data_IF_288195457798
#
_entry.id   IF_288195457798
#
_cell.length_a   1.000
_cell.length_b   1.000
_cell.length_c   1.000
_cell.angle_alpha   90.00
_cell.angle_beta   90.00
_cell.angle_gamma   90.00
#
_symmetry.space_group_name_H-M   'P 1'
#
loop_
_entity.id
_entity.type
_entity.pdbx_description
1 polymer ?
#
# COMPACT_ATOMS: atom_id res chain seq x y z
N UNK A 1 -6.66 10.31 13.73
CA UNK A 1 -7.98 10.76 13.76
C UNK A 1 -8.65 11.92 13.61
N UNK A 2 -7.83 12.81 13.90
CA UNK A 2 -8.91 14.71 13.46
C UNK A 2 -9.23 14.25 11.88
N UNK A 3 -8.38 13.97 11.30
CA UNK A 3 -8.81 13.67 10.20
C UNK A 3 -10.19 13.06 9.59
N UNK A 4 -10.53 11.91 10.36
CA UNK A 4 -11.90 11.21 9.45
C UNK A 4 -12.77 12.07 10.68
N UNK A 5 -12.70 12.80 11.86
CA UNK A 5 -13.46 13.44 12.23
C UNK A 5 -14.20 15.10 11.68
N UNK A 6 -13.20 15.49 11.12
CA UNK A 6 -13.05 16.70 10.33
C UNK A 6 -13.93 16.08 9.18
N UNK A 7 -13.02 15.32 8.43
CA UNK A 7 -13.93 15.12 6.86
C UNK A 7 -15.73 14.43 7.59
N UNK A 8 -15.98 13.94 8.34
CA UNK A 8 -17.44 13.06 8.80
C UNK A 8 -18.11 14.58 9.55
N UNK A 9 -17.64 15.28 9.94
CA UNK A 9 -18.38 16.52 10.35
C UNK A 9 -18.77 17.45 9.19
N UNK A 10 -18.10 17.21 7.99
CA UNK A 10 -18.04 18.35 6.73
C UNK A 10 -19.29 17.64 5.97
N UNK A 11 -19.98 16.55 6.37
CA UNK A 11 -20.85 16.02 5.99
C UNK A 11 -22.40 16.25 5.80
N UNK A 12 -22.95 16.62 5.04
CA UNK A 12 -24.62 16.85 4.84
C UNK A 12 -25.47 14.99 5.37
N UNK A 13 -26.35 15.40 5.88
CA UNK A 13 -26.88 13.99 6.66
C UNK A 13 -27.29 12.94 5.13
N UNK A 14 -27.02 11.77 5.84
CA UNK A 14 -27.20 11.21 4.35
C UNK A 14 -25.70 10.80 3.58
N UNK A 15 -24.60 12.05 3.42
CA UNK A 15 -23.05 11.75 3.46
C UNK A 15 -22.63 10.45 3.92
N UNK A 16 -21.35 10.29 2.66
CA UNK A 16 -20.73 8.85 2.81
C UNK A 16 -19.29 9.37 3.70
N UNK A 17 -18.60 9.37 4.49
CA UNK A 17 -17.00 9.07 4.25
C UNK A 17 -16.26 7.56 4.22
N UNK A 18 -15.67 7.52 3.23
CA UNK A 18 -14.82 6.61 3.02
C UNK A 18 -13.38 6.66 2.70
N UNK A 19 -12.60 5.80 3.43
CA UNK A 19 -11.42 6.18 3.34
C UNK A 19 -10.68 4.51 2.92
N UNK A 20 -9.30 5.41 2.13
CA UNK A 20 -8.19 3.82 1.66
C UNK A 20 -7.37 4.02 2.21
N UNK A 21 -6.60 3.10 3.11
CA UNK A 21 -5.34 2.93 3.77
C UNK A 21 -5.14 1.22 3.40
N UNK A 22 -3.49 1.67 2.97
CA UNK A 22 -2.95 0.04 2.62
C UNK A 22 -2.71 -0.85 4.09
N UNK A 23 -2.45 -2.28 4.14
CA UNK A 23 -1.83 -2.74 5.13
C UNK A 23 -0.60 -3.60 4.24
N UNK A 24 0.68 -3.41 4.53
CA UNK A 24 1.63 -3.79 4.22
C UNK A 24 2.45 -4.79 4.76
N UNK A 25 2.24 -5.45 5.68
CA UNK A 25 2.38 -6.32 6.52
C UNK A 25 2.84 -7.46 6.41
N UNK A 26 2.38 -7.67 4.83
CA UNK A 26 2.13 -9.36 4.72
C UNK A 26 3.22 -9.65 3.75
N UNK A 27 3.49 -10.82 3.34
CA UNK A 27 4.35 -11.37 2.52
C UNK A 27 3.52 -11.05 0.86
N UNK A 28 4.42 -10.06 0.30
CA UNK A 28 3.99 -9.30 -1.04
C UNK A 28 4.09 -10.67 -2.53
N UNK A 29 4.88 -11.38 -2.25
CA UNK A 29 5.53 -12.22 -3.15
C UNK A 29 5.74 -13.98 -2.33
N UNK A 30 5.16 -15.11 -3.56
CA UNK A 30 5.79 -16.11 -2.41
C UNK A 30 7.48 -16.36 -2.98
N UNK A 31 8.14 -15.25 -3.84
CA UNK A 31 9.58 -15.61 -4.34
C UNK A 31 10.23 -15.05 -3.01
N UNK A 32 11.31 -15.81 -2.95
CA UNK A 32 12.56 -15.22 -2.39
C UNK A 32 13.55 -14.40 -2.96
N UNK A 33 13.78 -13.48 -3.32
CA UNK A 33 14.50 -12.40 -3.94
C UNK A 33 15.06 -11.10 -2.97
N UNK A 34 16.32 -10.89 -3.40
CA UNK A 34 17.20 -9.81 -2.97
C UNK A 34 16.43 -8.28 -3.15
N UNK A 35 15.82 -8.53 -4.76
CA UNK A 35 15.49 -7.82 -5.12
C UNK A 35 13.90 -7.15 -4.59
N UNK A 36 12.72 -8.44 -4.74
CA UNK A 36 11.78 -7.94 -3.80
C UNK A 36 11.60 -7.55 -2.60
N UNK A 37 12.74 -8.10 -1.71
CA UNK A 37 12.88 -7.69 -0.22
C UNK A 37 13.48 -6.18 -0.28
N UNK A 38 13.94 -5.46 -1.04
CA UNK A 38 14.62 -4.26 -1.03
C UNK A 38 13.75 -3.27 -1.72
N UNK A 39 13.06 -3.97 -2.76
CA UNK A 39 11.63 -3.14 -3.10
C UNK A 39 10.63 -3.19 -2.02
N UNK A 40 10.17 -3.97 -1.06
CA UNK A 40 9.84 -4.18 0.32
C UNK A 40 10.26 -3.30 1.10
N UNK A 41 11.59 -3.51 1.32
CA UNK A 41 12.34 -2.18 2.12
C UNK A 41 12.40 -0.98 2.09
N UNK A 42 12.38 -0.38 0.59
CA UNK A 42 12.61 1.39 0.19
C UNK A 42 11.04 1.65 0.64
N UNK A 43 10.23 0.89 0.28
CA UNK A 43 8.64 1.15 0.39
C UNK A 43 7.90 1.47 2.00
N UNK A 44 8.52 0.27 2.74
CA UNK A 44 8.28 0.35 4.36
C UNK A 44 9.13 1.64 4.96
N UNK A 45 10.52 2.31 4.81
CA UNK A 45 11.15 2.66 5.15
C UNK A 45 10.50 4.20 4.78
N UNK A 46 10.14 4.18 3.37
CA UNK A 46 9.70 5.96 3.01
C UNK A 46 8.55 5.94 3.56
N UNK A 47 7.89 5.21 3.93
CA UNK A 47 6.21 5.05 4.95
C UNK A 47 6.75 5.26 6.30
N UNK A 48 7.69 4.77 6.62
CA UNK A 48 8.08 5.28 7.90
C UNK A 48 8.71 6.68 8.36
N UNK A 49 9.50 6.61 7.35
CA UNK A 49 10.31 8.17 7.43
C UNK A 49 9.25 9.53 7.50
N UNK A 50 8.27 9.03 6.53
CA UNK A 50 7.40 10.23 6.51
C UNK A 50 6.07 10.46 7.51
N UNK A 51 5.99 9.38 9.22
CA UNK A 51 4.90 9.28 10.27
C UNK A 51 4.40 8.73 9.25
N UNK A 52 4.18 7.76 8.23
CA UNK A 52 2.63 7.51 7.97
C UNK A 52 2.91 5.71 8.39
N UNK A 53 1.37 5.44 8.88
CA UNK A 53 1.34 3.74 9.33
C UNK A 53 0.90 2.70 8.12
N UNK A 54 2.64 2.11 8.01
CA UNK A 54 2.30 1.05 6.48
C UNK A 54 1.42 0.16 6.66
N UNK A 55 0.66 -0.07 8.13
CA UNK A 55 -0.49 -1.26 7.93
C UNK A 55 -1.88 -0.41 8.89
N UNK A 56 -2.13 0.86 8.55
CA UNK A 56 -3.12 1.65 8.80
C UNK A 56 -4.49 0.96 8.42
N UNK A 57 -4.60 0.34 7.32
CA UNK A 57 -5.83 -1.26 7.07
C UNK A 57 -6.65 -1.33 7.86
N UNK A 58 -5.98 -2.27 8.62
CA UNK A 58 -6.30 -2.83 9.34
C UNK A 58 -7.00 -2.16 10.81
N UNK A 59 -6.01 -1.30 11.09
CA UNK A 59 -6.39 -0.10 12.39
C UNK A 59 -8.13 0.58 11.60
N UNK A 60 -8.29 0.79 10.76
CA UNK A 60 -9.46 1.47 10.04
C UNK A 60 -10.41 1.49 10.98
N UNK A 61 -11.04 0.38 11.66
CA UNK A 61 -12.36 0.00 12.22
C UNK A 61 -12.20 0.62 14.12
N UNK A 62 -11.00 0.79 15.06
CA UNK A 62 -10.92 1.21 15.60
C UNK A 62 -10.53 2.65 15.72
N UNK A 63 -9.24 3.65 14.42
CA UNK A 63 -9.49 4.69 13.95
C UNK A 63 -10.92 5.38 13.74
N UNK A 64 -12.16 4.42 13.68
CA UNK A 64 -13.40 5.29 13.39
C UNK A 64 -13.83 5.42 14.77
N UNK A 65 -13.54 4.66 15.32
CA UNK A 65 -14.67 4.64 16.85
C UNK A 65 -13.92 5.27 17.81
N UNK A 66 -12.69 5.60 17.87
CA UNK A 66 -11.44 6.93 18.26
C UNK A 66 -11.69 8.08 18.14
N UNK A 67 -12.46 8.44 16.43
CA UNK A 67 -13.06 9.83 16.33
C UNK A 67 -13.84 9.93 16.72
N UNK A 68 -14.56 8.87 17.11
CA UNK A 68 -16.48 9.60 17.85
C UNK A 68 -17.04 9.17 16.23
N UNK A 69 -16.86 8.42 15.40
CA UNK A 69 -17.80 8.17 14.22
C UNK A 69 -18.70 6.63 14.46
N UNK A 70 -19.62 6.49 13.37
CA UNK A 70 -20.22 4.94 13.78
C UNK A 70 -19.18 3.83 13.36
N UNK A 71 -19.61 2.75 13.57
CA UNK A 71 -18.75 1.73 13.07
C UNK A 71 -18.60 2.04 11.77
N UNK A 72 -17.31 1.38 10.85
CA UNK A 72 -17.84 1.36 9.25
C UNK A 72 -18.14 0.31 9.34
N UNK A 73 -18.65 -0.03 7.89
CA UNK A 73 -18.34 -1.44 6.62
C UNK A 73 -17.20 -1.28 6.37
N UNK A 74 -16.21 -2.21 6.01
CA UNK A 74 -15.02 -2.44 5.68
C UNK A 74 -15.03 -3.68 4.70
N UNK A 75 -14.25 -3.36 3.94
CA UNK A 75 -13.67 -4.44 2.61
C UNK A 75 -12.45 -4.16 2.46
N UNK A 76 -11.45 -5.25 2.29
CA UNK A 76 -10.46 -5.10 1.54
C UNK A 76 -10.21 -6.19 0.35
N UNK A 77 -9.32 -5.23 -0.89
CA UNK A 77 -9.22 -5.94 -2.19
C UNK A 77 -7.75 -6.09 -2.22
N UNK A 78 -7.36 -6.84 -2.77
CA UNK A 78 -6.33 -7.42 -3.59
C UNK A 78 -6.44 -8.72 -4.48
N UNK A 79 -6.05 -8.01 -5.53
CA UNK A 79 -5.19 -8.89 -6.62
C UNK A 79 -4.23 -10.04 -6.21
N UNK A 80 -3.96 -11.81 -6.40
CA UNK A 80 -3.25 -12.66 -6.62
C UNK A 80 -3.20 -13.23 -8.02
N UNK A 81 -1.80 -13.35 -8.38
CA UNK A 81 -1.43 -14.39 -9.56
C UNK A 81 0.02 -14.56 -9.64
N UNK A 82 0.65 -15.61 -10.49
CA UNK A 82 1.51 -15.79 -11.19
C UNK A 82 1.48 -15.67 -12.77
N UNK A 83 2.90 -15.78 -12.88
CA UNK A 83 3.13 -15.76 -14.71
C UNK A 83 2.04 -14.39 -15.27
N UNK A 84 2.06 -14.99 -16.07
CA UNK A 84 1.18 -13.84 -16.87
C UNK A 84 0.67 -12.51 -16.09
N UNK A 85 -0.41 -13.59 -15.45
CA UNK A 85 -1.53 -12.64 -14.29
C UNK A 85 -1.02 -12.13 -13.14
N UNK A 86 0.51 -12.04 -12.54
CA UNK A 86 0.96 -11.64 -11.52
C UNK A 86 0.61 -10.31 -11.21
N UNK A 87 0.18 -9.72 -10.45
CA UNK A 87 0.27 -8.10 -10.35
C UNK A 87 1.68 -7.45 -10.18
N UNK A 88 2.79 -7.62 -10.98
CA UNK A 88 3.31 -7.11 -10.35
C UNK A 88 3.56 -5.96 -10.85
N UNK A 89 3.16 -5.00 -11.63
CA UNK A 89 2.90 -3.47 -11.89
C UNK A 89 2.41 -3.14 -10.25
N UNK A 90 1.37 -3.72 -9.82
CA UNK A 90 1.37 -3.03 -7.92
C UNK A 90 2.10 -2.51 -7.63
N UNK A 91 3.41 -3.79 -7.52
CA UNK A 91 4.33 -3.13 -6.76
C UNK A 91 5.67 -1.36 -7.21
N UNK A 92 5.83 -2.00 -8.36
CA UNK A 92 6.60 -1.66 -9.38
C UNK A 92 5.76 0.09 -9.16
N UNK A 93 4.34 0.16 -9.80
CA UNK A 93 4.20 1.47 -10.05
C UNK A 93 4.59 2.68 -8.18
N UNK A 94 3.98 1.46 -7.09
CA UNK A 94 4.38 2.19 -5.66
C UNK A 94 5.56 2.29 -5.41
N UNK A 95 6.30 1.97 -5.79
CA UNK A 95 7.66 2.44 -6.10
C UNK A 95 8.72 3.43 -7.01
N UNK A 96 8.13 3.27 -8.24
CA UNK A 96 8.11 4.32 -8.79
C UNK A 96 7.80 5.90 -8.28
N UNK A 97 6.46 5.93 -7.67
CA UNK A 97 5.51 6.86 -7.51
C UNK A 97 6.39 7.37 -6.35
N UNK A 98 7.19 6.52 -5.49
CA UNK A 98 7.88 7.15 -4.37
C UNK A 98 9.34 7.87 -4.20
N UNK A 99 9.90 7.24 -5.83
CA UNK A 99 11.38 7.72 -5.98
C UNK A 99 11.57 9.31 -5.65
N UNK A 100 10.72 9.92 -5.58
CA UNK A 100 11.38 11.42 -5.66
C UNK A 100 11.27 11.50 -4.20
N UNK A 101 9.97 10.87 -3.15
CA UNK A 101 10.28 10.88 -1.83
C UNK A 101 11.52 10.01 -1.33
N UNK A 102 12.41 9.10 -1.60
CA UNK A 102 13.05 8.55 -1.40
C UNK A 102 14.51 8.91 -1.75
N UNK A 103 14.26 9.57 -2.67
CA UNK A 103 15.37 10.65 -2.99
C UNK A 103 16.01 11.79 -2.08
N UNK A 104 14.71 12.30 -1.68
CA UNK A 104 14.92 13.48 -0.86
C UNK A 104 14.88 12.66 0.90
N UNK A 105 14.60 11.85 1.15
CA UNK A 105 14.85 11.19 2.15
C UNK A 105 16.44 10.40 2.75
N UNK A 106 17.27 10.32 1.28
CA UNK A 106 18.19 9.61 1.22
C UNK A 106 18.23 8.08 1.54
N UNK A 107 17.18 7.56 1.06
CA UNK A 107 16.75 5.76 1.52
C UNK A 107 17.05 5.48 -0.19
N UNK A 108 16.84 5.88 -1.29
CA UNK A 108 17.24 5.32 -2.33
C UNK A 108 17.17 6.24 -3.52
N UNK A 109 18.21 6.01 -4.45
CA UNK A 109 18.36 6.81 -5.50
C UNK A 109 17.32 6.54 -6.71
N UNK A 110 17.35 7.48 -7.62
CA UNK A 110 16.43 6.77 -9.17
C UNK A 110 17.40 5.52 -9.75
N UNK A 111 18.67 6.47 -10.07
CA UNK A 111 19.35 5.56 -9.95
C UNK A 111 19.70 3.98 -9.67
N UNK A 112 19.97 3.96 -7.91
CA UNK A 112 19.57 2.17 -7.55
C UNK A 112 18.23 1.68 -7.91
N UNK A 113 17.09 2.54 -8.07
CA UNK A 113 15.71 1.98 -8.48
C UNK A 113 15.48 1.48 -10.19
N UNK A 114 16.18 2.29 -10.64
CA UNK A 114 16.17 1.88 -12.06
C UNK A 114 14.39 2.09 -11.94
N UNK A 115 13.68 2.44 -12.36
CA UNK A 115 12.22 2.53 -12.44
C UNK A 115 11.62 2.35 -13.45
N UNK A 116 12.16 2.43 -14.59
CA UNK A 116 11.64 1.91 -16.20
C UNK A 116 11.84 0.54 -16.39
N UNK A 117 12.92 0.00 -15.71
CA UNK A 117 12.79 -1.30 -15.71
C UNK A 117 12.65 -2.38 -14.34
N UNK A 118 12.45 -1.82 -13.28
CA UNK A 118 11.96 -2.49 -12.24
C UNK A 118 11.01 -3.29 -12.24
N UNK A 119 9.71 -3.36 -13.23
CA UNK A 119 8.60 -3.93 -13.05
C UNK A 119 8.67 -5.51 -14.02
N UNK A 120 9.63 -5.32 -15.07
CA UNK A 120 10.43 -6.78 -15.90
C UNK A 120 11.41 -7.19 -14.86
N UNK A 121 12.39 -7.01 -14.33
CA UNK A 121 13.56 -7.23 -13.43
C UNK A 121 12.40 -8.00 -12.13
N UNK A 122 11.56 -7.32 -11.69
CA UNK A 122 10.60 -7.95 -10.44
C UNK A 122 10.03 -9.39 -11.12
N UNK A 123 9.61 -9.04 -12.68
CA UNK A 123 8.66 -10.08 -13.03
C UNK A 123 9.43 -11.61 -13.45
N UNK A 124 10.72 -10.73 -14.13
CA UNK A 124 12.12 -12.17 -14.41
C UNK A 124 11.98 -12.96 -13.15
N UNK A 125 12.08 -12.37 -11.77
CA UNK A 125 12.19 -13.31 -10.79
C UNK A 125 11.11 -13.93 -10.01
N UNK A 126 9.89 -13.96 -10.42
CA UNK A 126 8.24 -14.22 -10.35
C UNK A 126 8.76 -15.41 -11.23
N UNK A 127 8.85 -15.36 -12.60
CA UNK A 127 8.45 -16.77 -13.51
C UNK A 127 9.71 -17.39 -13.36
N UNK A 128 10.90 -16.72 -12.58
CA UNK A 128 12.28 -17.88 -12.91
C UNK A 128 11.76 -18.49 -11.14
N UNK A 129 11.36 -18.23 -10.47
CA UNK A 129 11.00 -19.29 -9.34
C UNK A 129 9.57 -19.78 -9.61
N UNK A 130 8.84 -19.54 -10.34
CA UNK A 130 7.21 -20.41 -10.53
C UNK A 130 6.39 -19.62 -9.38
N UNK A 131 6.99 -18.12 -9.23
CA UNK A 131 6.42 -18.01 -8.08
C UNK A 131 4.31 -17.41 -7.90
N UNK A 132 3.98 -16.60 -6.93
CA UNK A 132 3.09 -15.86 -7.16
C UNK A 132 3.52 -14.50 -6.33
N UNK A 133 2.30 -13.21 -7.06
CA UNK A 133 2.38 -12.09 -6.18
C UNK A 133 1.35 -11.54 -5.91
N UNK A 134 0.79 -11.06 -4.75
CA UNK A 134 -0.42 -10.35 -3.98
C UNK A 134 -0.21 -8.87 -4.29
N UNK A 135 -0.90 -8.01 -5.22
CA UNK A 135 -0.72 -6.90 -5.33
C UNK A 135 -0.75 -5.64 -3.43
N UNK A 136 -0.50 -4.75 -3.26
CA UNK A 136 -0.82 -3.84 -2.85
C UNK A 136 -2.55 -4.18 -1.93
N UNK A 137 -2.47 -4.83 -0.46
CA UNK A 137 -3.60 -4.53 -0.11
C UNK A 137 -4.02 -3.71 0.19
N UNK A 138 -5.08 -3.19 0.36
CA UNK A 138 -5.96 -1.82 0.35
C UNK A 138 -7.38 -2.48 0.93
N UNK A 139 -7.73 -1.51 2.14
CA UNK A 139 -8.94 -1.45 3.37
C UNK A 139 -9.27 -0.41 2.78
N UNK A 140 -10.87 -0.43 2.11
CA UNK A 140 -11.85 0.49 2.09
C UNK A 140 -12.69 0.49 3.34
N UNK A 141 -12.76 1.76 4.36
CA UNK A 141 -13.96 1.50 5.15
C UNK A 141 -14.91 2.95 4.87
N UNK A 142 -16.42 2.86 5.36
CA UNK A 142 -17.21 3.75 5.12
C UNK A 142 -18.10 3.61 6.15
N UNK A 143 -18.53 4.94 6.52
CA UNK A 143 -19.95 5.44 7.32
C UNK A 143 -20.77 6.16 6.64
N UNK A 144 -21.33 6.47 7.28
CA UNK A 144 -22.60 7.36 6.44
C UNK A 144 -22.99 8.54 7.62
N UNK A 145 -23.33 9.85 7.63
CA UNK A 145 -23.85 10.70 8.67
C UNK A 145 -25.30 10.77 9.02
#
# INVERSE_FOLDING_TARGET
>A
MEALRRGYALLRPGGVLCVQEPDMGYDWTSVESALWQQARSWVLETLTAIGANPRMGLSLFAAFREAGLPDPEMYVEAGAGGGAKAPVFGWSNVVEGMVPLMERLGIATAAEVEPATLQDRLRAEVERQNGTVVSPCLYAAWTRK
#
